data_IF_938792824569
#
_entry.id   IF_938792824569
#
_cell.length_a   1.000
_cell.length_b   1.000
_cell.length_c   1.000
_cell.angle_alpha   90.00
_cell.angle_beta   90.00
_cell.angle_gamma   90.00
#
_symmetry.space_group_name_H-M   'P 1'
#
loop_
_entity.id
_entity.type
_entity.pdbx_description
1 polymer ?
#
# COMPACT_ATOMS: atom_id res chain seq x y z
N UNK A 1 -35.36 13.05 -34.30
CA UNK A 1 -34.16 13.04 -33.77
C UNK A 1 -33.58 11.91 -33.32
N UNK A 2 -32.66 10.81 -33.76
CA UNK A 2 -32.24 9.65 -33.58
C UNK A 2 -30.70 10.01 -32.75
N UNK A 3 -31.10 9.86 -31.71
CA UNK A 3 -29.54 9.96 -31.11
C UNK A 3 -28.70 8.41 -31.59
N UNK A 4 -27.77 8.39 -32.42
CA UNK A 4 -26.99 7.46 -32.52
C UNK A 4 -25.41 7.33 -31.21
N UNK A 5 -26.19 6.34 -30.38
CA UNK A 5 -25.35 5.76 -29.60
C UNK A 5 -24.15 5.11 -30.66
N UNK A 6 -23.40 5.68 -30.20
CA UNK A 6 -21.66 5.45 -30.28
C UNK A 6 -21.20 4.25 -29.32
N UNK A 7 -21.90 2.60 -29.63
CA UNK A 7 -20.65 1.91 -28.41
C UNK A 7 -19.57 2.02 -29.43
N UNK A 8 -18.78 2.63 -28.38
CA UNK A 8 -16.95 2.12 -28.62
C UNK A 8 -16.64 1.09 -27.59
N UNK A 9 -16.37 0.08 -27.70
CA UNK A 9 -15.55 -1.01 -27.61
C UNK A 9 -14.61 -1.14 -27.26
N UNK A 10 -13.53 -1.02 -26.52
CA UNK A 10 -12.19 -0.74 -25.86
C UNK A 10 -12.26 -2.37 -25.27
N UNK A 11 -11.34 -2.95 -26.05
CA UNK A 11 -10.46 -4.31 -25.63
C UNK A 11 -9.40 -3.57 -25.25
N UNK A 12 -8.63 -3.51 -24.59
CA UNK A 12 -7.55 -3.24 -23.79
C UNK A 12 -6.76 -4.51 -23.75
N UNK A 13 -6.58 -4.38 -24.92
CA UNK A 13 -4.75 -6.02 -24.81
C UNK A 13 -4.06 -5.40 -24.64
N UNK A 14 -3.47 -6.11 -23.40
CA UNK A 14 -2.11 -6.50 -22.93
C UNK A 14 -1.47 -7.84 -23.69
N UNK A 15 -1.29 -7.84 -24.46
CA UNK A 15 -0.73 -8.96 -25.32
C UNK A 15 -0.35 -10.36 -24.69
N UNK A 16 -0.60 -11.44 -25.04
CA UNK A 16 -1.52 -12.27 -25.86
C UNK A 16 -1.91 -13.41 -25.12
N UNK A 17 -3.25 -14.03 -25.82
CA UNK A 17 -3.93 -14.26 -27.37
C UNK A 17 -4.97 -15.46 -27.16
N UNK A 18 -5.90 -15.10 -26.67
CA UNK A 18 -7.32 -15.97 -27.67
C UNK A 18 -8.36 -16.02 -26.59
N UNK A 19 -10.04 -15.67 -26.88
CA UNK A 19 -10.88 -15.95 -26.10
C UNK A 19 -11.75 -17.02 -25.76
N UNK A 20 -11.95 -16.48 -24.55
CA UNK A 20 -13.83 -17.64 -24.43
C UNK A 20 -14.13 -17.24 -22.87
N UNK A 21 -14.84 -16.34 -22.92
CA UNK A 21 -16.33 -16.72 -21.85
C UNK A 21 -16.26 -16.91 -20.46
N UNK A 22 -17.49 -16.11 -19.61
CA UNK A 22 -18.56 -16.15 -18.63
C UNK A 22 -18.77 -15.05 -17.49
N UNK A 23 -20.01 -14.72 -17.35
CA UNK A 23 -20.61 -13.89 -16.03
C UNK A 23 -20.60 -14.41 -14.78
N UNK A 24 -20.66 -13.21 -13.61
CA UNK A 24 -21.35 -12.19 -13.18
C UNK A 24 -20.74 -12.08 -11.77
N UNK A 25 -20.79 -10.42 -11.62
CA UNK A 25 -21.42 -9.83 -10.40
C UNK A 25 -20.11 -9.09 -9.47
N UNK A 26 -20.73 -7.92 -9.52
CA UNK A 26 -20.60 -6.74 -8.77
C UNK A 26 -19.25 -6.64 -7.37
N UNK A 27 -18.02 -5.89 -8.16
CA UNK A 27 -17.33 -5.15 -7.55
C UNK A 27 -15.75 -5.84 -8.18
N UNK A 28 -15.14 -5.40 -9.05
CA UNK A 28 -14.02 -5.69 -9.65
C UNK A 28 -12.72 -5.21 -8.78
N UNK A 29 -11.99 -6.40 -7.56
CA UNK A 29 -11.27 -6.50 -7.22
C UNK A 29 -10.33 -6.31 -7.97
N UNK A 30 -9.19 -5.47 -8.22
CA UNK A 30 -7.97 -4.84 -8.76
C UNK A 30 -7.06 -5.51 -7.89
N UNK A 31 -7.00 -7.11 -7.43
CA UNK A 31 -5.46 -7.51 -6.87
C UNK A 31 -4.58 -7.96 -8.31
N UNK A 32 -3.63 -7.23 -8.36
CA UNK A 32 -2.51 -7.55 -9.38
C UNK A 32 -2.06 -8.82 -8.72
N UNK A 33 -1.61 -9.63 -9.53
CA UNK A 33 -1.11 -11.11 -8.14
C UNK A 33 0.22 -11.86 -9.59
N UNK A 34 0.88 -10.93 -10.11
CA UNK A 34 2.23 -11.40 -11.15
C UNK A 34 3.05 -10.56 -10.01
N UNK A 35 3.71 -11.52 -9.18
CA UNK A 35 5.16 -10.78 -8.63
C UNK A 35 4.45 -9.22 -7.60
N UNK A 36 3.62 -9.65 -6.53
CA UNK A 36 3.33 -7.97 -5.79
C UNK A 36 4.36 -8.18 -4.59
N UNK A 37 5.75 -8.83 -4.68
CA UNK A 37 6.32 -8.58 -3.60
C UNK A 37 7.08 -7.21 -3.14
N UNK A 38 6.04 -6.66 -2.36
CA UNK A 38 7.46 -5.23 -2.14
C UNK A 38 8.88 -5.41 -1.54
N UNK A 39 9.64 -4.78 -2.48
CA UNK A 39 10.94 -4.53 -2.28
C UNK A 39 11.76 -2.88 -2.00
N UNK A 40 12.33 -3.52 -0.72
CA UNK A 40 12.90 -1.78 -0.93
C UNK A 40 14.08 -1.52 -1.00
N UNK A 41 14.86 -0.37 -1.37
CA UNK A 41 15.92 -0.02 -1.45
C UNK A 41 16.19 1.17 -0.85
N UNK A 42 17.84 1.34 -0.65
CA UNK A 42 17.99 2.97 0.51
C UNK A 42 18.41 3.99 -1.31
N UNK A 43 17.30 5.01 -1.01
CA UNK A 43 17.83 6.10 -1.60
C UNK A 43 19.23 6.67 -1.79
N UNK A 44 19.92 6.33 -2.63
CA UNK A 44 21.25 7.38 -2.92
C UNK A 44 21.39 8.93 -3.26
N UNK A 45 22.49 9.40 -2.68
CA UNK A 45 22.40 10.81 -2.88
C UNK A 45 21.48 12.29 -2.45
N UNK A 46 21.62 13.07 -2.05
CA UNK A 46 20.88 14.43 -1.70
C UNK A 46 19.59 14.53 -2.96
N UNK A 47 18.60 14.14 -2.27
CA UNK A 47 17.04 14.46 -2.60
C UNK A 47 17.00 15.86 -1.31
N UNK A 48 16.19 16.93 -1.61
CA UNK A 48 16.03 17.77 -0.95
C UNK A 48 15.03 17.20 0.03
N UNK A 49 14.34 16.57 0.40
CA UNK A 49 13.17 15.40 1.21
C UNK A 49 13.77 14.73 2.23
N UNK A 50 13.33 14.41 3.27
CA UNK A 50 14.45 13.12 4.02
C UNK A 50 13.98 11.94 3.92
N UNK A 51 13.96 11.82 2.39
CA UNK A 51 13.48 10.66 1.73
C UNK A 51 14.10 9.34 1.83
N UNK A 52 14.42 8.53 2.95
CA UNK A 52 15.37 7.61 3.08
C UNK A 52 15.37 5.95 1.90
N UNK A 53 14.04 5.51 2.10
CA UNK A 53 13.89 4.40 1.16
C UNK A 53 13.03 4.29 0.53
N UNK A 54 12.85 3.67 -1.01
CA UNK A 54 11.62 3.62 -1.37
C UNK A 54 11.46 2.22 -1.45
N UNK A 55 10.25 1.58 -1.42
CA UNK A 55 9.82 0.63 -1.74
C UNK A 55 8.84 0.26 -3.07
N UNK A 56 9.03 -0.68 -3.94
CA UNK A 56 8.08 -0.91 -5.42
C UNK A 56 8.02 -1.68 -5.10
N UNK A 57 6.39 -1.81 -5.69
CA UNK A 57 5.40 -2.97 -6.29
C UNK A 57 4.18 -2.59 -7.08
N UNK A 58 4.42 -3.64 -8.27
CA UNK A 58 3.14 -3.10 -9.24
C UNK A 58 2.96 -1.83 -9.60
N UNK A 59 3.81 -1.10 -10.05
CA UNK A 59 3.53 0.27 -10.46
C UNK A 59 3.64 1.40 -9.42
N UNK A 60 2.73 0.83 -8.08
CA UNK A 60 3.16 1.27 -6.77
C UNK A 60 4.28 1.69 -6.37
N UNK A 61 4.29 2.92 -5.79
CA UNK A 61 5.92 3.01 -4.64
C UNK A 61 5.13 4.01 -3.29
N UNK A 62 6.35 3.22 -2.41
CA UNK A 62 6.55 3.72 -0.98
C UNK A 62 7.50 4.57 -1.04
N UNK A 63 7.53 5.45 -0.84
CA UNK A 63 8.73 6.52 -0.62
C UNK A 63 8.62 6.60 1.17
N UNK A 64 9.77 6.67 1.69
CA UNK A 64 9.90 6.59 3.73
C UNK A 64 10.92 7.13 4.03
N UNK A 65 10.26 7.87 5.27
CA UNK A 65 11.34 8.92 5.83
C UNK A 65 10.70 8.63 7.12
N UNK A 66 11.46 8.82 8.11
CA UNK A 66 11.27 8.80 9.54
C UNK A 66 9.94 8.65 10.15
N UNK A 67 9.26 9.64 9.42
CA UNK A 67 7.19 9.96 10.72
C UNK A 67 6.68 9.98 9.41
N UNK A 68 7.05 9.76 7.93
CA UNK A 68 6.09 9.38 6.83
C UNK A 68 6.50 8.84 5.87
N UNK A 69 5.39 7.74 5.40
CA UNK A 69 4.87 6.72 4.39
C UNK A 69 4.43 7.74 3.63
N UNK A 70 4.90 7.48 2.19
CA UNK A 70 4.16 8.51 1.00
C UNK A 70 3.80 7.01 -0.05
N UNK A 71 2.76 7.04 -0.42
CA UNK A 71 2.09 6.12 -1.58
C UNK A 71 2.43 7.23 -3.14
N UNK A 72 2.64 6.45 -3.88
CA UNK A 72 2.48 7.33 -5.53
C UNK A 72 2.80 5.75 -6.37
N UNK A 73 1.94 6.81 -7.38
CA UNK A 73 1.97 5.66 -8.51
C UNK A 73 3.13 6.20 -9.71
N UNK A 74 2.93 5.91 -11.01
CA UNK A 74 3.61 6.73 -11.98
C UNK A 74 3.44 7.69 -12.41
N UNK A 75 2.51 8.44 -12.06
CA UNK A 75 1.82 9.93 -12.63
C UNK A 75 1.47 10.88 -10.97
N UNK A 76 1.82 10.36 -10.39
CA UNK A 76 1.04 11.34 -8.93
C UNK A 76 1.30 10.44 -7.72
N UNK A 77 1.17 11.71 -6.77
CA UNK A 77 1.18 11.45 -5.25
C UNK A 77 -0.16 10.74 -4.62
N UNK A 78 -0.62 9.68 -4.49
CA UNK A 78 -1.86 9.30 -3.98
C UNK A 78 -2.16 8.97 -2.51
N UNK A 79 -1.38 9.38 -1.25
CA UNK A 79 -1.36 9.54 0.02
C UNK A 79 -0.45 9.44 0.53
N UNK A 80 -0.11 9.94 1.47
CA UNK A 80 0.65 10.17 2.57
C UNK A 80 0.26 9.87 4.50
N UNK A 81 0.90 8.78 4.90
CA UNK A 81 0.31 8.47 6.11
C UNK A 81 1.65 8.74 6.90
N UNK A 82 1.52 10.00 7.54
CA UNK A 82 2.01 10.44 8.77
C UNK A 82 2.17 9.74 9.92
N UNK A 83 3.52 9.04 10.50
CA UNK A 83 3.29 8.78 11.91
C UNK A 83 3.59 9.83 12.94
N UNK A 84 2.49 10.21 13.28
CA UNK A 84 2.29 11.77 14.46
C UNK A 84 3.10 11.29 15.67
N UNK A 85 4.01 12.55 15.79
CA UNK A 85 5.09 12.58 17.17
C UNK A 85 5.77 11.37 16.97
N UNK A 86 6.26 11.15 15.96
CA UNK A 86 6.95 9.66 15.63
C UNK A 86 8.69 10.57 15.86
N UNK A 87 9.66 9.47 16.09
CA UNK A 87 11.07 9.98 16.63
C UNK A 87 11.45 10.27 15.21
N UNK A 88 11.57 11.57 14.79
CA UNK A 88 12.38 11.96 13.49
C UNK A 88 13.91 11.42 13.54
N UNK A 89 14.33 11.00 14.45
CA UNK A 89 15.64 10.63 14.10
C UNK A 89 15.87 9.09 14.22
N UNK A 90 14.68 8.62 14.26
CA UNK A 90 14.80 6.88 13.86
C UNK A 90 15.42 6.35 13.40
N UNK A 91 15.85 4.96 13.32
CA UNK A 91 16.89 4.32 12.48
C UNK A 91 16.54 3.29 12.14
N UNK A 92 16.12 3.73 10.52
CA UNK A 92 15.76 2.83 9.61
C UNK A 92 16.75 1.21 9.12
N UNK A 93 16.52 0.44 9.64
CA UNK A 93 17.34 -0.94 9.43
C UNK A 93 17.14 -1.93 8.13
N UNK A 94 17.52 -2.02 7.04
CA UNK A 94 17.27 -2.94 5.98
C UNK A 94 17.33 -3.92 6.41
N UNK A 95 16.45 -4.91 6.27
CA UNK A 95 16.89 -6.75 6.56
C UNK A 95 16.21 -7.74 5.67
N UNK A 96 16.85 -8.63 5.55
CA UNK A 96 16.40 -9.52 4.26
C UNK A 96 16.91 -9.04 3.14
N UNK A 97 17.87 -9.25 2.82
CA UNK A 97 18.81 -8.56 1.51
C UNK A 97 18.16 -9.68 0.98
N UNK A 98 18.08 -9.11 -0.76
CA UNK A 98 18.05 -10.07 -1.47
C UNK A 98 19.04 -10.41 -2.58
N UNK A 99 18.93 -10.76 -3.89
CA UNK A 99 20.16 -11.18 -4.76
C UNK A 99 19.39 -9.98 -5.62
N UNK A 100 18.99 -9.39 -5.84
CA UNK A 100 18.40 -8.78 -7.08
C UNK A 100 18.79 -6.76 -6.58
N UNK A 101 19.58 -6.76 -7.48
CA UNK A 101 19.92 -5.19 -7.96
C UNK A 101 19.55 -4.29 -8.54
N UNK A 102 19.44 -2.86 -8.73
CA UNK A 102 18.92 -2.06 -8.92
C UNK A 102 20.30 -1.27 -9.43
N UNK A 103 19.95 -0.62 -11.26
CA UNK A 103 20.84 0.66 -11.67
C UNK A 103 20.15 1.33 -11.86
N UNK A 104 20.30 2.69 -11.96
CA UNK A 104 19.85 4.19 -12.33
C UNK A 104 20.76 4.48 -13.15
N UNK A 105 20.61 4.64 -14.59
CA UNK A 105 21.37 5.26 -15.30
C UNK A 105 20.78 6.32 -16.00
N UNK A 106 20.84 7.55 -15.51
CA UNK A 106 20.06 8.78 -15.70
C UNK A 106 21.18 9.52 -16.25
N UNK A 107 20.48 10.19 -17.54
CA UNK A 107 21.32 10.95 -18.21
C UNK A 107 23.09 10.36 -19.22
N UNK A 108 23.55 11.51 -19.47
CA UNK A 108 25.35 10.86 -20.56
C UNK A 108 26.41 10.84 -19.63
N UNK A 109 26.21 11.29 -17.96
CA UNK A 109 27.17 11.04 -17.20
C UNK A 109 27.17 9.95 -16.22
N UNK A 110 28.49 9.29 -16.70
CA UNK A 110 28.48 8.14 -15.65
C UNK A 110 29.00 8.13 -14.10
N UNK A 111 29.73 9.32 -14.21
CA UNK A 111 29.94 9.94 -12.45
C UNK A 111 28.43 9.71 -11.82
N UNK A 112 27.11 10.55 -12.45
CA UNK A 112 25.80 10.22 -11.82
C UNK A 112 24.75 9.10 -11.82
N UNK A 113 25.58 7.80 -12.66
CA UNK A 113 24.90 6.38 -12.12
C UNK A 113 25.35 6.08 -10.79
N UNK A 114 24.09 5.59 -10.70
CA UNK A 114 23.65 4.17 -9.77
C UNK A 114 23.67 3.08 -10.22
N UNK A 115 24.74 2.09 -9.58
CA UNK A 115 25.19 1.18 -9.88
C UNK A 115 24.80 -0.35 -8.75
N UNK A 116 23.93 -1.47 -9.23
CA UNK A 116 24.30 -2.33 -8.24
C UNK A 116 23.65 -2.01 -6.70
N UNK A 117 22.53 -1.09 -6.47
CA UNK A 117 21.68 -0.77 -4.95
C UNK A 117 20.93 -2.29 -4.91
N UNK A 118 21.35 -2.86 -3.36
CA UNK A 118 20.95 -3.74 -3.05
C UNK A 118 19.55 -3.70 -2.50
N UNK A 119 18.97 -4.69 -2.94
CA UNK A 119 17.16 -4.39 -2.43
C UNK A 119 17.62 -5.37 -1.43
N UNK A 120 15.86 -4.83 -0.30
CA UNK A 120 15.55 -5.79 0.50
C UNK A 120 13.93 -5.97 0.82
N UNK A 121 13.65 -7.22 1.68
CA UNK A 121 12.39 -7.61 1.88
C UNK A 121 11.59 -6.64 3.02
N UNK A 122 12.44 -6.33 3.92
CA UNK A 122 11.80 -5.52 5.67
C UNK A 122 12.37 -4.26 5.76
N UNK A 123 12.03 -3.54 5.93
CA UNK A 123 12.80 -2.07 6.82
C UNK A 123 12.31 -1.82 8.24
N UNK A 124 13.28 -2.13 9.23
CA UNK A 124 12.97 -2.27 10.63
C UNK A 124 13.09 -0.98 11.17
N UNK A 125 12.49 -0.31 11.86
CA UNK A 125 12.50 1.08 12.37
C UNK A 125 12.23 1.20 13.96
N UNK A 126 13.78 1.20 14.63
CA UNK A 126 13.79 1.25 15.70
C UNK A 126 13.57 2.42 17.13
N UNK A 127 12.61 2.39 17.73
CA UNK A 127 12.08 3.18 18.55
C UNK A 127 11.20 4.21 17.64
N UNK A 128 10.16 3.82 17.35
CA UNK A 128 9.72 5.05 16.70
C UNK A 128 9.16 5.97 16.98
N UNK A 129 8.39 5.10 18.27
CA UNK A 129 8.17 5.88 19.59
C UNK A 129 9.01 4.99 20.88
N UNK A 130 8.84 5.71 21.52
CA UNK A 130 9.04 5.08 23.34
C UNK A 130 8.53 3.59 23.42
N UNK A 131 9.50 2.44 23.17
CA UNK A 131 9.80 1.39 23.02
C UNK A 131 8.56 0.94 22.55
N UNK A 132 8.48 1.58 21.37
CA UNK A 132 7.89 0.76 19.80
C UNK A 132 8.54 0.80 18.55
N UNK A 133 8.83 -0.77 18.43
CA UNK A 133 9.30 -0.74 16.73
C UNK A 133 8.41 -0.90 15.62
N UNK A 134 8.87 -0.44 14.69
CA UNK A 134 7.83 -0.20 13.46
C UNK A 134 8.52 -1.02 12.17
N UNK A 135 7.77 -2.59 11.96
CA UNK A 135 7.96 -3.49 10.79
C UNK A 135 7.56 -2.90 9.73
N UNK A 136 8.15 -2.84 8.14
CA UNK A 136 7.74 -2.00 6.83
C UNK A 136 7.96 -3.64 6.29
N UNK A 137 7.29 -4.55 5.64
CA UNK A 137 7.25 -5.44 4.31
C UNK A 137 6.40 -5.88 3.85
N UNK A 138 6.53 -7.09 2.69
CA UNK A 138 5.70 -7.99 2.46
C UNK A 138 5.08 -8.92 2.90
N UNK A 139 4.04 -9.33 2.88
CA UNK A 139 3.73 -10.40 3.86
C UNK A 139 3.46 -11.82 2.48
N UNK A 140 3.36 -12.45 2.76
CA UNK A 140 3.34 -14.09 2.17
C UNK A 140 2.25 -13.97 0.66
N UNK A 141 1.35 -12.80 0.50
CA UNK A 141 0.30 -13.05 -0.50
C UNK A 141 0.95 -11.72 -1.51
N UNK A 142 1.93 -10.93 -1.00
CA UNK A 142 2.26 -9.76 -1.88
C UNK A 142 2.05 -8.65 -1.07
N UNK A 143 0.75 -8.55 -0.45
CA UNK A 143 0.15 -7.40 0.15
C UNK A 143 1.44 -6.34 0.98
N UNK A 144 1.29 -5.13 0.90
CA UNK A 144 2.09 -4.32 1.97
C UNK A 144 1.46 -4.28 3.62
N UNK A 145 2.40 -5.23 4.31
CA UNK A 145 1.93 -5.20 6.39
C UNK A 145 3.15 -4.23 6.68
N UNK A 146 2.79 -3.61 7.88
CA UNK A 146 3.79 -2.85 8.90
C UNK A 146 3.12 -3.03 10.24
N UNK A 147 4.30 -3.65 10.86
CA UNK A 147 3.44 -4.05 12.17
C UNK A 147 4.15 -2.97 13.27
N UNK A 148 3.04 -2.65 14.29
CA UNK A 148 3.69 -1.91 15.08
C UNK A 148 3.92 -3.37 17.09
N UNK A 149 5.05 -3.20 17.36
CA UNK A 149 5.94 -4.09 18.22
C UNK A 149 6.05 -2.96 19.52
N UNK A 150 5.09 -3.32 20.10
CA UNK A 150 4.61 -2.34 21.44
C UNK A 150 5.37 -3.70 22.32
N UNK A 151 6.94 -3.32 22.94
CA UNK A 151 7.40 -3.84 24.12
C UNK A 151 6.54 -3.38 25.34
N UNK A 152 7.30 -4.45 26.19
CA UNK A 152 6.49 -4.45 27.82
C UNK A 152 6.48 -2.68 28.41
N UNK A 153 5.62 -2.16 28.66
CA UNK A 153 4.99 -0.93 29.08
C UNK A 153 5.34 0.19 27.89
N UNK A 154 4.99 -0.23 26.76
CA UNK A 154 4.57 0.78 25.91
C UNK A 154 3.40 1.19 25.98
N UNK A 155 3.31 2.66 25.67
CA UNK A 155 1.64 3.14 25.49
C UNK A 155 1.39 2.83 24.07
N UNK A 156 0.08 2.62 23.97
CA UNK A 156 -0.54 2.24 22.52
C UNK A 156 -1.56 3.80 22.44
N UNK A 157 -1.24 4.39 23.04
CA UNK A 157 -2.18 5.81 22.50
C UNK A 157 -1.50 6.82 22.00
N UNK A 158 0.29 6.52 22.13
CA UNK A 158 1.50 6.98 21.30
C UNK A 158 1.66 7.06 19.88
N UNK A 159 0.54 5.96 19.20
CA UNK A 159 0.47 5.14 17.50
C UNK A 159 -0.82 6.22 17.80
N UNK A 160 -0.23 6.94 16.51
CA UNK A 160 -1.51 7.69 15.95
C UNK A 160 -0.78 7.80 14.03
N UNK A 161 -1.92 7.45 13.19
CA UNK A 161 -1.83 7.76 11.85
C UNK A 161 -2.40 8.33 11.18
N UNK A 162 -2.17 9.87 10.55
CA UNK A 162 -2.80 10.88 9.51
C UNK A 162 -2.73 10.65 8.11
N UNK A 163 -3.98 10.64 7.76
CA UNK A 163 -3.94 10.59 6.22
C UNK A 163 -3.88 11.81 5.63
N UNK A 164 -3.10 12.18 4.47
CA UNK A 164 -3.71 13.23 3.74
C UNK A 164 -2.97 12.91 1.97
N UNK A 165 -3.64 13.72 1.35
CA UNK A 165 -4.78 14.36 1.28
C UNK A 165 -5.95 13.31 1.20
N UNK A 166 -6.78 13.53 2.31
CA UNK A 166 -7.82 12.70 2.09
C UNK A 166 -9.57 13.38 2.20
N UNK A 167 -10.09 12.66 1.59
CA UNK A 167 -11.70 13.48 1.01
C UNK A 167 -12.91 12.60 2.53
N UNK A 168 -12.48 11.09 2.45
CA UNK A 168 -13.00 10.73 3.52
C UNK A 168 -12.38 9.39 4.14
N UNK A 169 -12.40 9.06 5.48
CA UNK A 169 -11.49 8.12 6.92
C UNK A 169 -12.59 7.66 7.30
N UNK A 170 -13.11 6.65 7.39
CA UNK A 170 -14.01 5.58 7.67
C UNK A 170 -13.40 4.78 7.80
N UNK A 171 -13.99 3.67 9.25
CA UNK A 171 -13.85 2.42 9.81
C UNK A 171 -15.38 2.09 9.49
N UNK A 172 -15.39 0.42 9.28
CA UNK A 172 -16.95 0.27 8.37
C UNK A 172 -16.70 -1.07 9.48
N UNK A 173 -17.76 -1.66 9.54
CA UNK A 173 -18.47 -2.64 10.57
C UNK A 173 -17.64 -3.59 10.34
N UNK A 174 -16.70 -4.27 9.85
CA UNK A 174 -16.05 -5.51 9.99
C UNK A 174 -14.76 -4.99 10.19
N UNK A 175 -14.78 -3.60 10.34
CA UNK A 175 -13.29 -3.34 11.50
C UNK A 175 -12.32 -2.41 10.55
N UNK A 176 -12.46 -2.52 9.16
CA UNK A 176 -11.92 -1.75 7.93
C UNK A 176 -11.56 -0.76 8.24
N UNK A 177 -10.27 -0.48 7.77
CA UNK A 177 -9.91 1.09 7.62
C UNK A 177 -10.75 1.75 5.63
N UNK A 178 -11.22 2.36 5.40
CA UNK A 178 -11.49 2.99 4.21
C UNK A 178 -10.48 4.50 4.22
N UNK A 179 -9.66 5.01 3.50
CA UNK A 179 -8.97 5.95 2.81
C UNK A 179 -9.58 6.44 2.11
N UNK A 180 -10.08 7.45 1.37
CA UNK A 180 -10.73 7.86 -0.20
C UNK A 180 -9.48 9.32 -0.37
N UNK A 181 -8.65 9.33 -0.96
CA UNK A 181 -7.72 10.73 -1.36
C UNK A 181 -8.60 10.47 -2.83
N UNK A 182 -8.64 11.97 -2.92
CA UNK A 182 -9.48 11.77 -4.89
C UNK A 182 -10.53 11.08 -5.20
N UNK A 183 -9.77 10.67 -6.43
CA UNK A 183 -10.47 9.62 -6.89
C UNK A 183 -10.20 8.13 -6.40
N UNK A 184 -9.00 7.76 -5.39
CA UNK A 184 -8.82 6.57 -5.18
C UNK A 184 -8.98 6.00 -4.17
N UNK A 185 -8.75 4.83 -3.86
CA UNK A 185 -9.49 4.19 -2.57
C UNK A 185 -8.17 3.37 -2.30
N UNK A 186 -8.32 3.56 -0.51
CA UNK A 186 -7.15 2.63 -0.02
C UNK A 186 -7.84 2.01 1.04
N UNK A 187 -7.67 0.90 1.33
CA UNK A 187 -8.33 -0.38 2.32
C UNK A 187 -6.93 -0.74 3.37
N UNK A 188 -7.17 -0.38 4.82
CA UNK A 188 -6.64 -1.54 5.38
C UNK A 188 -7.38 -2.72 6.06
N UNK A 189 -7.25 -3.91 6.25
CA UNK A 189 -7.81 -4.64 6.46
C UNK A 189 -7.72 -4.64 8.22
N UNK A 190 -8.73 -4.90 8.51
CA UNK A 190 -8.88 -5.16 9.63
C UNK A 190 -7.34 -5.82 10.60
N UNK A 191 -6.76 -4.93 11.51
CA UNK A 191 -5.36 -5.46 11.95
C UNK A 191 -5.27 -6.52 12.90
N UNK A 192 -4.76 -7.53 12.73
CA UNK A 192 -4.74 -8.72 13.56
C UNK A 192 -3.96 -8.12 15.01
N UNK A 193 -4.32 -8.73 16.03
CA UNK A 193 -3.53 -8.28 17.10
C UNK A 193 -3.21 -9.53 17.85
N UNK A 194 -2.16 -9.45 18.45
CA UNK A 194 -1.65 -10.26 19.25
C UNK A 194 -0.73 -10.19 20.36
N UNK A 195 -0.38 -10.78 21.37
CA UNK A 195 0.74 -11.26 22.07
C UNK A 195 1.33 -12.61 22.05
N UNK A 196 2.75 -12.67 21.76
CA UNK A 196 3.53 -13.65 22.30
C UNK A 196 3.79 -13.91 23.26
N UNK A 197 3.37 -15.48 24.20
CA UNK A 197 3.31 -15.47 25.77
C UNK A 197 4.25 -16.54 25.29
N UNK A 198 4.51 -17.14 26.81
CA UNK A 198 5.08 -18.41 27.18
C UNK A 198 4.59 -19.64 26.29
N UNK A 199 3.42 -19.68 26.87
CA UNK A 199 2.00 -20.55 26.17
C UNK A 199 1.75 -20.79 24.86
N UNK A 200 2.28 -19.49 23.78
CA UNK A 200 2.24 -19.43 22.78
C UNK A 200 1.56 -17.63 22.40
N UNK A 201 1.13 -18.09 20.82
CA UNK A 201 0.27 -16.70 20.39
C UNK A 201 -1.18 -16.74 20.76
N UNK A 202 -1.29 -15.25 21.96
CA UNK A 202 -2.89 -15.53 22.18
C UNK A 202 -3.50 -14.01 21.34
N UNK A 203 -4.65 -14.31 19.99
CA UNK A 203 -5.10 -13.45 19.94
C UNK A 203 -5.58 -12.87 20.36
N UNK A 204 -5.89 -11.00 20.25
CA UNK A 204 -6.57 -10.25 21.23
C UNK A 204 -7.83 -9.53 19.80
N UNK A 205 -8.81 -9.51 20.40
CA UNK A 205 -10.12 -8.28 20.10
C UNK A 205 -9.68 -6.84 20.14
N UNK A 206 -9.72 -6.19 18.85
CA UNK A 206 -9.29 -4.63 19.05
C UNK A 206 -9.67 -4.25 17.09
N UNK A 207 -8.77 -2.99 16.79
CA UNK A 207 -8.80 -2.75 15.61
C UNK A 207 -8.56 -0.87 15.62
N UNK A 208 -8.93 -0.63 14.63
CA UNK A 208 -8.66 0.97 14.54
C UNK A 208 -9.70 1.82 15.03
N UNK A 209 -9.53 3.06 15.48
CA UNK A 209 -10.43 3.58 15.96
C UNK A 209 -9.71 5.38 15.56
N UNK A 210 -11.03 5.57 15.22
CA UNK A 210 -11.15 7.09 14.59
C UNK A 210 -11.08 8.13 15.69
N UNK A 211 -9.67 8.93 15.33
CA UNK A 211 -9.54 10.08 16.56
C UNK A 211 -9.93 11.04 16.18
N UNK A 212 -10.12 11.51 15.11
CA UNK A 212 -10.66 12.93 14.27
C UNK A 212 -11.09 12.86 12.85
N UNK A 213 -11.25 13.83 11.78
CA UNK A 213 -11.62 13.52 10.29
C UNK A 213 -10.04 13.00 9.72
N UNK A 214 -9.11 12.93 10.20
CA UNK A 214 -7.80 12.80 9.66
C UNK A 214 -6.96 11.69 10.42
N UNK A 215 -7.04 11.58 11.68
CA UNK A 215 -6.27 10.39 12.36
C UNK A 215 -7.14 9.26 12.89
N UNK A 216 -6.40 8.36 12.91
CA UNK A 216 -6.66 7.49 13.61
C UNK A 216 -5.80 6.58 14.25
N UNK A 217 -6.33 5.96 15.57
CA UNK A 217 -5.46 5.26 16.56
C UNK A 217 -6.06 3.66 16.79
N UNK A 218 -5.84 3.13 17.58
CA UNK A 218 -6.12 1.77 17.70
C UNK A 218 -6.53 1.84 19.16
N UNK A 219 -7.34 0.73 19.52
CA UNK A 219 -7.79 0.26 20.55
C UNK A 219 -7.52 -1.65 20.75
N UNK A 220 -7.60 -1.87 21.81
CA UNK A 220 -7.30 -3.43 21.97
C UNK A 220 -8.00 -3.89 23.36
N UNK A 221 -8.73 -4.84 23.30
CA UNK A 221 -9.21 -5.55 24.62
C UNK A 221 -7.88 -5.73 25.54
N UNK A 222 -8.50 -5.73 26.80
CA UNK A 222 -7.82 -6.02 28.03
C UNK A 222 -6.50 -6.55 27.35
N UNK A 223 -5.59 -6.33 27.97
CA UNK A 223 -3.73 -7.04 27.64
C UNK A 223 -2.83 -7.27 28.84
N UNK A 224 -2.22 -8.29 28.88
CA UNK A 224 -0.95 -8.45 30.07
C UNK A 224 0.48 -7.55 29.40
N UNK A 225 0.34 -6.38 30.03
CA UNK A 225 1.45 -5.29 29.71
C UNK A 225 2.84 -5.88 29.64
N UNK A 226 2.90 -6.65 30.48
CA UNK A 226 4.65 -7.74 30.75
C UNK A 226 4.45 -8.51 29.11
N UNK A 227 4.03 -8.51 28.59
CA UNK A 227 4.62 -9.08 27.40
C UNK A 227 4.11 -8.25 26.42
N UNK A 228 4.91 -8.54 24.97
CA UNK A 228 4.85 -7.41 23.64
C UNK A 228 3.37 -7.56 23.27
N UNK A 229 3.08 -6.34 22.61
CA UNK A 229 1.70 -6.51 21.85
C UNK A 229 1.98 -6.10 20.18
N UNK A 230 1.68 -6.83 19.42
CA UNK A 230 1.94 -6.73 18.05
C UNK A 230 0.73 -6.52 17.01
N UNK A 231 0.43 -5.14 16.78
CA UNK A 231 -0.72 -4.91 15.20
C UNK A 231 0.22 -4.68 14.63
N UNK A 232 -0.45 -5.70 13.17
CA UNK A 232 -0.09 -6.26 12.05
C UNK A 232 -1.37 -5.43 11.14
N UNK A 233 -1.29 -4.39 10.75
CA UNK A 233 -2.32 -3.46 9.95
C UNK A 233 -1.64 -3.73 8.43
N UNK A 234 -2.29 -4.63 7.84
CA UNK A 234 -2.22 -4.92 6.35
C UNK A 234 -3.32 -3.94 5.18
N UNK A 235 -1.62 -3.26 4.31
CA UNK A 235 -2.63 -2.27 3.16
C UNK A 235 -3.12 -2.69 1.93
N UNK A 236 -3.78 -2.81 1.76
CA UNK A 236 -4.23 -3.11 0.03
C UNK A 236 -4.70 -1.63 -0.48
N UNK A 237 -3.94 -1.63 -1.62
CA UNK A 237 -4.74 -0.74 -2.53
C UNK A 237 -5.31 -0.93 -3.94
N UNK A 238 -6.30 -0.35 -4.08
CA UNK A 238 -7.28 -0.19 -5.60
C UNK A 238 -7.13 1.27 -5.97
N UNK A 239 -6.75 1.22 -7.39
CA UNK A 239 -7.02 2.29 -8.69
C UNK A 239 -7.82 2.09 -8.75
N UNK A 240 -9.15 3.20 -9.28
CA UNK A 240 -10.16 3.25 -9.74
C UNK A 240 -9.96 2.81 -11.82
N UNK A 241 -9.94 2.35 -12.27
CA UNK A 241 -10.10 2.36 -13.47
C UNK A 241 -11.42 2.42 -14.23
N UNK A 242 -11.35 4.35 -14.98
CA UNK A 242 -12.37 4.45 -15.40
C UNK A 242 -12.15 6.22 -15.23
N UNK A 243 -12.96 6.92 -15.73
CA UNK A 243 -12.73 8.47 -15.97
C UNK A 243 -13.61 9.34 -15.57
N UNK A 244 -14.15 10.54 -15.82
CA UNK A 244 -15.43 11.35 -15.31
C UNK A 244 -16.52 11.62 -15.88
N UNK A 245 -17.17 10.10 -16.63
CA UNK A 245 -18.14 10.10 -17.00
C UNK A 245 -18.70 8.28 -16.52
N UNK A 246 -19.73 7.89 -16.28
CA UNK A 246 -20.18 6.70 -16.38
C UNK A 246 -19.17 5.38 -17.23
N UNK A 247 -18.69 4.72 -16.07
CA UNK A 247 -17.51 3.52 -16.60
C UNK A 247 -18.18 2.12 -15.76
N UNK A 248 -18.19 1.30 -16.91
CA UNK A 248 -18.71 -0.46 -16.18
C UNK A 248 -18.05 -1.03 -16.47
N UNK A 249 -17.27 -1.51 -15.45
CA UNK A 249 -16.83 -3.36 -15.81
C UNK A 249 -17.93 -4.11 -16.05
N UNK A 250 -17.06 -4.64 -17.01
CA UNK A 250 -17.98 -6.12 -17.98
C UNK A 250 -17.15 -7.41 -17.88
N UNK A 251 -16.01 -7.44 -17.21
CA UNK A 251 -15.48 -8.91 -16.90
C UNK A 251 -13.97 -8.46 -16.55
N UNK A 252 -13.48 -9.55 -15.75
CA UNK A 252 -12.18 -9.54 -15.23
C UNK A 252 -11.40 -11.04 -15.50
N UNK A 253 -10.35 -11.31 -16.01
CA UNK A 253 -9.57 -12.27 -16.72
C UNK A 253 -7.69 -12.23 -15.81
N UNK A 254 -7.19 -13.55 -15.57
CA UNK A 254 -6.17 -13.51 -15.30
C UNK A 254 -5.10 -14.69 -16.27
N UNK A 255 -4.13 -14.20 -16.65
CA UNK A 255 -3.54 -15.39 -17.33
C UNK A 255 -2.24 -16.21 -16.65
N UNK A 256 -1.69 -17.06 -17.22
CA UNK A 256 -0.30 -18.03 -16.63
C UNK A 256 0.53 -17.03 -16.22
N UNK A 257 0.28 -15.71 -16.47
CA UNK A 257 1.99 -14.86 -15.85
C UNK A 257 0.98 -14.16 -14.85
N UNK A 258 0.05 -13.78 -14.57
CA UNK A 258 -0.82 -13.54 -13.58
C UNK A 258 -1.22 -12.20 -13.81
N UNK A 259 -0.88 -11.60 -15.44
CA UNK A 259 -1.73 -10.43 -15.79
C UNK A 259 -3.14 -10.15 -15.52
N UNK A 260 -3.42 -8.80 -15.52
CA UNK A 260 -5.23 -8.94 -15.36
C UNK A 260 -5.59 -8.11 -16.59
N UNK A 261 -7.09 -8.66 -17.06
CA UNK A 261 -7.18 -8.37 -18.14
C UNK A 261 -8.69 -7.69 -17.47
N UNK A 262 -9.13 -6.58 -18.03
CA UNK A 262 -10.32 -5.67 -17.50
C UNK A 262 -11.05 -5.46 -18.80
N UNK A 263 -12.39 -5.91 -19.25
CA UNK A 263 -13.18 -5.46 -20.12
C UNK A 263 -13.95 -4.17 -19.15
N UNK A 264 -14.51 -3.44 -20.32
CA UNK A 264 -15.26 -2.10 -19.11
C UNK A 264 -16.22 -1.64 -20.54
N UNK A 265 -17.04 -1.08 -19.90
CA UNK A 265 -18.13 0.05 -21.00
C UNK A 265 -17.23 1.40 -20.57
N UNK A 266 -17.06 2.37 -21.61
CA UNK A 266 -16.35 3.88 -21.14
C UNK A 266 -17.69 4.81 -21.44
N UNK A 267 -18.05 5.80 -20.89
CA UNK A 267 -18.48 7.07 -21.54
C UNK A 267 -17.49 8.52 -21.12
N UNK A 268 -16.67 8.02 -20.81
CA UNK A 268 -15.55 8.69 -19.86
C UNK A 268 -14.79 9.25 -21.16
N UNK A 269 -14.67 10.65 -21.83
CA UNK A 269 -13.74 11.23 -22.74
C UNK A 269 -12.47 11.21 -22.33
N UNK A 270 -11.75 11.04 -21.07
CA UNK A 270 -10.69 10.99 -20.24
C UNK A 270 -10.51 9.46 -19.19
N UNK A 271 -11.26 7.93 -20.05
CA UNK A 271 -10.72 7.32 -19.51
C UNK A 271 -9.35 6.65 -19.87
N UNK A 272 -8.60 6.45 -18.71
CA UNK A 272 -7.39 5.37 -19.18
C UNK A 272 -6.90 4.72 -19.83
N UNK A 273 -6.64 5.02 -21.14
CA UNK A 273 -6.26 3.78 -22.07
C UNK A 273 -4.68 3.72 -22.07
N UNK A 274 -3.94 4.82 -22.22
CA UNK A 274 -2.36 4.62 -22.28
C UNK A 274 -1.84 4.84 -20.76
N UNK A 275 -2.37 4.98 -19.90
CA UNK A 275 -1.84 4.11 -18.42
C UNK A 275 -1.10 3.06 -18.86
N UNK A 276 0.03 2.86 -18.44
CA UNK A 276 0.55 1.59 -17.73
C UNK A 276 0.62 1.34 -16.58
N UNK A 277 -0.07 0.65 -15.99
CA UNK A 277 -0.57 0.39 -14.47
C UNK A 277 0.79 -0.82 -14.29
#
# INVERSE_FOLDING_TARGET
>A
MKYWFFIILFVMVLLSGDEIEIKVDNLIKLSNTGLNTWLFEKIQGSIEAPVQFIGRSAGLNLLLSPDIMIFSDCSEELCKIHLIDANPNVRIIPSEATGYKRNYIIGRDPEGWQIGIPTYRKLNFREIYSKIDLKVYSNSEGELEYDFILKPGADLSSVKLRFEPVNQLKIDRDGELFIQPGQGKIMHWKSKIYQETPTGVKVLAGGFVQLNKYEVGFAVEDYDSTYPLVIDPVLSFSSYLGGGNSDFGKGKALDIQSNIYVSCTTRSLNFPVNQQF
#
